data_IF_703790390854
#
_entry.id   IF_703790390854
#
_cell.length_a   1.000
_cell.length_b   1.000
_cell.length_c   1.000
_cell.angle_alpha   90.00
_cell.angle_beta   90.00
_cell.angle_gamma   90.00
#
_symmetry.space_group_name_H-M   'P 1'
#
loop_
_entity.id
_entity.type
_entity.pdbx_description
1 polymer ?
#
# COMPACT_ATOMS: atom_id res chain seq x y z
N UNK A 1 -77.31 3.44 3.49
CA UNK A 1 -76.38 2.53 3.75
C UNK A 1 -75.11 3.57 4.09
N UNK A 2 -74.32 3.48 4.71
CA UNK A 2 -72.89 3.72 5.17
C UNK A 2 -72.21 4.53 3.81
N UNK A 3 -71.72 5.95 4.43
CA UNK A 3 -70.50 5.96 5.45
C UNK A 3 -68.80 5.63 5.33
N UNK A 4 -68.11 6.21 4.86
CA UNK A 4 -66.50 6.64 5.36
C UNK A 4 -65.79 5.92 5.38
N UNK A 5 -64.41 6.83 5.40
CA UNK A 5 -62.81 6.43 5.45
C UNK A 5 -62.34 5.01 5.07
N UNK A 6 -61.26 4.96 4.76
CA UNK A 6 -60.00 5.68 5.04
C UNK A 6 -58.58 5.01 4.85
N UNK A 7 -57.13 4.86 4.33
CA UNK A 7 -56.47 4.00 4.89
C UNK A 7 -55.59 3.25 3.96
N UNK A 8 -54.97 2.64 2.84
CA UNK A 8 -53.78 2.55 3.68
C UNK A 8 -52.64 2.82 2.38
N UNK A 9 -51.47 3.56 3.00
CA UNK A 9 -50.40 3.77 2.12
C UNK A 9 -49.66 3.35 1.30
N UNK A 10 -49.06 3.45 0.11
CA UNK A 10 -48.49 2.68 -0.47
C UNK A 10 -46.89 3.13 0.27
N UNK A 11 -46.81 1.96 0.73
CA UNK A 11 -45.15 2.17 0.88
C UNK A 11 -44.28 2.10 -0.61
N UNK A 12 -43.55 2.89 -0.93
CA UNK A 12 -42.88 2.55 -1.81
C UNK A 12 -41.51 1.77 -0.93
N UNK A 13 -41.63 0.16 -1.63
CA UNK A 13 -40.66 -0.73 -1.68
C UNK A 13 -39.16 0.02 -1.57
N UNK A 14 -38.39 0.36 -0.23
CA UNK A 14 -37.12 0.67 -0.71
C UNK A 14 -36.36 0.24 -1.65
N UNK A 15 -36.25 -0.05 -2.90
CA UNK A 15 -35.54 -0.77 -3.63
C UNK A 15 -34.56 0.61 -3.97
N UNK A 16 -33.64 0.84 -2.86
CA UNK A 16 -32.68 1.98 -2.43
C UNK A 16 -31.42 0.57 -3.28
N UNK A 17 -31.08 0.79 -4.65
CA UNK A 17 -30.03 0.61 -5.34
C UNK A 17 -28.96 -0.27 -4.57
N UNK A 18 -28.85 -1.53 -4.45
CA UNK A 18 -27.45 -1.93 -4.63
C UNK A 18 -26.40 -2.07 -5.85
N UNK A 19 -26.74 -0.40 -5.61
CA UNK A 19 -25.82 -0.46 -7.00
C UNK A 19 -24.56 -1.01 -7.07
N UNK A 20 -24.04 -2.30 -7.64
CA UNK A 20 -22.75 -2.74 -7.42
C UNK A 20 -21.45 -1.50 -7.10
N UNK A 21 -20.87 -1.38 -6.48
CA UNK A 21 -19.57 -0.83 -6.48
C UNK A 21 -18.67 -1.44 -7.04
N UNK A 22 -19.18 -1.38 -8.64
CA UNK A 22 -17.69 -1.40 -9.39
C UNK A 22 -16.80 -0.31 -9.16
N UNK A 23 -15.88 -0.62 -8.33
CA UNK A 23 -14.60 0.04 -7.76
C UNK A 23 -14.32 0.59 -8.99
N UNK A 24 -14.25 1.92 -9.89
CA UNK A 24 -14.03 2.23 -11.30
C UNK A 24 -12.60 3.09 -10.34
N UNK A 25 -11.87 2.15 -9.41
CA UNK A 25 -10.62 2.57 -9.02
C UNK A 25 -9.76 3.44 -9.85
N UNK A 26 -10.12 4.90 -9.84
CA UNK A 26 -9.14 5.31 -11.41
C UNK A 26 -7.63 4.79 -10.62
N UNK A 27 -6.85 3.99 -11.20
CA UNK A 27 -5.62 3.99 -10.73
C UNK A 27 -6.04 2.11 -9.97
N UNK A 28 -5.15 1.40 -10.49
CA UNK A 28 -5.21 -0.04 -10.27
C UNK A 28 -4.13 -0.07 -8.62
N UNK A 29 -4.82 -0.82 -7.53
CA UNK A 29 -5.07 -0.53 -5.89
C UNK A 29 -4.50 -1.81 -5.74
N UNK A 30 -4.20 -2.98 -6.09
CA UNK A 30 -4.43 -4.21 -5.67
C UNK A 30 -3.31 -4.35 -3.68
N UNK A 31 -4.14 -5.49 -3.64
CA UNK A 31 -3.46 -5.97 -1.99
C UNK A 31 -4.31 -4.29 -0.96
N UNK A 32 -5.75 -4.35 -1.00
CA UNK A 32 -6.31 -3.35 -0.26
C UNK A 32 -6.28 -3.72 1.24
N UNK A 33 -6.72 -3.09 2.39
CA UNK A 33 -6.30 -3.42 3.72
C UNK A 33 -7.74 -3.80 4.51
N UNK A 34 -8.94 -4.25 3.24
CA UNK A 34 -9.67 -5.55 3.55
C UNK A 34 -9.49 -6.63 2.75
N UNK A 35 -9.57 -8.15 3.44
CA UNK A 35 -9.23 -9.28 2.54
C UNK A 35 -10.69 -8.89 1.54
N UNK A 36 -10.43 -9.35 0.32
CA UNK A 36 -11.42 -9.66 -0.68
C UNK A 36 -11.04 -10.98 -0.50
N UNK A 37 -12.89 -11.00 -0.35
CA UNK A 37 -12.86 -12.72 -0.41
C UNK A 37 -13.88 -12.89 -1.49
N UNK A 38 -14.23 -14.22 -2.06
CA UNK A 38 -15.03 -14.99 -3.00
C UNK A 38 -16.52 -14.28 -2.42
N UNK A 39 -17.06 -14.08 -3.52
CA UNK A 39 -18.36 -13.98 -3.14
C UNK A 39 -19.41 -15.19 -2.87
N UNK A 40 -20.02 -15.59 -1.66
CA UNK A 40 -20.54 -16.87 -1.47
C UNK A 40 -21.31 -17.69 -2.61
N UNK A 41 -21.90 -16.24 -3.36
CA UNK A 41 -22.64 -16.84 -4.95
C UNK A 41 -21.31 -16.90 -6.02
N UNK A 42 -20.50 -16.76 -5.99
CA UNK A 42 -19.46 -17.13 -6.90
C UNK A 42 -19.73 -18.42 -7.68
N UNK A 43 -19.27 -18.59 -9.13
CA UNK A 43 -19.39 -20.19 -9.62
C UNK A 43 -18.16 -20.83 -9.12
N UNK A 44 -18.48 -22.13 -8.46
CA UNK A 44 -17.32 -22.69 -7.54
C UNK A 44 -17.55 -24.48 -7.97
N UNK A 45 -16.85 -24.95 -8.24
CA UNK A 45 -17.20 -26.47 -8.13
C UNK A 45 -16.45 -27.37 -6.91
N UNK A 46 -17.05 -27.92 -6.87
CA UNK A 46 -16.96 -29.47 -5.68
C UNK A 46 -16.11 -30.32 -6.25
N UNK A 47 -14.87 -30.61 -5.97
CA UNK A 47 -13.35 -31.79 -5.93
C UNK A 47 -13.36 -32.59 -5.45
N UNK A 48 -14.22 -34.14 -5.65
CA UNK A 48 -14.21 -35.17 -4.79
C UNK A 48 -12.85 -35.49 -4.79
N UNK A 49 -12.34 -35.82 -3.88
CA UNK A 49 -11.40 -36.03 -4.25
C UNK A 49 -11.04 -37.17 -2.69
N UNK A 50 -9.72 -37.72 -2.78
CA UNK A 50 -9.66 -38.71 -1.28
C UNK A 50 -8.08 -38.44 -1.09
N UNK A 51 -8.34 -38.25 0.08
CA UNK A 51 -6.88 -38.08 0.97
C UNK A 51 -6.77 -38.78 2.49
N UNK A 52 -5.64 -40.37 2.44
CA UNK A 52 -5.70 -41.49 3.68
C UNK A 52 -6.89 -42.20 3.71
N UNK A 53 -7.67 -41.85 2.40
CA UNK A 53 -8.82 -43.59 2.46
C UNK A 53 -10.17 -42.54 2.16
N UNK A 54 -9.91 -41.03 2.97
CA UNK A 54 -11.29 -40.48 3.12
C UNK A 54 -11.71 -39.76 2.28
N UNK A 55 -13.20 -39.90 1.76
CA UNK A 55 -13.47 -38.97 0.71
C UNK A 55 -13.64 -37.41 1.37
N UNK A 56 -13.06 -36.43 0.12
CA UNK A 56 -13.01 -35.09 0.83
C UNK A 56 -13.96 -34.16 -0.28
N UNK A 57 -14.50 -33.63 -0.18
CA UNK A 57 -15.19 -32.64 -0.84
C UNK A 57 -14.50 -31.17 -1.22
N UNK A 58 -14.00 -30.73 -1.61
CA UNK A 58 -13.05 -29.91 -1.33
C UNK A 58 -13.29 -29.00 -2.87
N UNK A 59 -14.24 -27.69 -2.15
CA UNK A 59 -15.04 -26.80 -2.65
C UNK A 59 -13.81 -25.64 -3.54
N UNK A 60 -14.17 -25.52 -5.10
CA UNK A 60 -12.67 -24.47 -5.25
C UNK A 60 -13.77 -23.56 -5.99
N UNK A 61 -13.12 -22.56 -6.57
CA UNK A 61 -14.18 -21.00 -6.71
C UNK A 61 -13.72 -21.34 -8.42
N UNK A 62 -14.45 -21.46 -9.50
CA UNK A 62 -13.82 -20.91 -10.69
C UNK A 62 -13.49 -19.63 -11.72
N UNK A 63 -12.01 -19.46 -11.48
CA UNK A 63 -11.26 -18.80 -12.28
C UNK A 63 -11.65 -18.07 -13.59
N UNK A 64 -12.60 -16.92 -13.71
CA UNK A 64 -13.11 -16.59 -14.85
C UNK A 64 -12.21 -15.29 -16.05
N UNK A 65 -11.03 -14.84 -15.01
CA UNK A 65 -10.10 -13.84 -15.60
C UNK A 65 -10.29 -12.25 -15.64
N UNK A 66 -11.40 -12.01 -14.16
CA UNK A 66 -12.07 -10.61 -14.05
C UNK A 66 -11.76 -10.61 -12.71
N UNK A 67 -10.91 -11.62 -12.25
CA UNK A 67 -10.74 -11.39 -9.99
C UNK A 67 -9.71 -10.43 -10.36
N UNK A 68 -9.66 -9.77 -9.06
CA UNK A 68 -9.06 -9.11 -8.24
C UNK A 68 -7.60 -9.97 -7.61
N UNK A 69 -6.78 -9.35 -7.74
CA UNK A 69 -5.49 -9.84 -7.15
C UNK A 69 -5.41 -10.74 -6.08
N UNK A 70 -6.19 -10.45 -4.53
CA UNK A 70 -6.34 -11.13 -3.83
C UNK A 70 -7.06 -12.31 -4.02
N UNK A 71 -7.89 -12.23 -4.93
CA UNK A 71 -9.07 -13.38 -4.88
C UNK A 71 -7.90 -14.48 -5.82
N UNK A 72 -7.22 -13.74 -7.14
CA UNK A 72 -6.28 -15.25 -7.32
C UNK A 72 -5.29 -15.80 -6.88
N UNK A 73 -4.80 -15.24 -5.51
CA UNK A 73 -3.95 -15.57 -4.77
C UNK A 73 -4.16 -16.53 -3.89
N UNK A 74 -5.53 -16.05 -3.36
CA UNK A 74 -6.51 -16.73 -2.49
C UNK A 74 -6.78 -18.40 -3.61
N UNK A 75 -6.96 -18.28 -4.92
CA UNK A 75 -7.44 -19.62 -5.67
C UNK A 75 -5.77 -20.30 -5.90
N UNK A 76 -4.32 -19.52 -6.30
CA UNK A 76 -3.23 -19.94 -6.55
C UNK A 76 -3.40 -20.94 -5.21
N UNK A 77 -3.60 -20.37 -3.86
CA UNK A 77 -2.92 -21.04 -2.81
C UNK A 77 -3.66 -22.25 -2.65
N UNK A 78 -5.46 -22.34 -2.79
CA UNK A 78 -6.20 -23.22 -2.71
C UNK A 78 -5.66 -24.42 -3.88
N UNK A 79 -5.73 -23.94 -5.37
CA UNK A 79 -4.83 -24.92 -6.34
C UNK A 79 -3.86 -25.58 -5.89
N UNK A 80 -2.57 -24.80 -4.79
CA UNK A 80 -1.23 -25.67 -4.41
C UNK A 80 -1.61 -26.05 -3.16
N UNK A 81 -2.53 -26.51 -2.30
CA UNK A 81 -2.32 -26.81 -1.15
C UNK A 81 -3.18 -28.12 -1.29
N UNK A 82 -4.39 -28.18 -2.46
CA UNK A 82 -5.32 -29.03 -2.48
C UNK A 82 -5.09 -30.04 -3.95
N UNK A 83 -4.67 -29.23 -5.08
CA UNK A 83 -4.50 -30.16 -6.26
C UNK A 83 -3.23 -30.38 -6.50
N UNK A 84 -2.67 -29.59 -6.34
CA UNK A 84 -0.54 -29.62 -6.63
C UNK A 84 -0.30 -30.85 -6.01
N UNK A 85 -0.40 -30.54 -4.66
CA UNK A 85 0.53 -31.75 -3.43
C UNK A 85 -0.75 -32.94 -3.81
N UNK A 86 -1.49 -33.29 -3.86
CA UNK A 86 -2.41 -34.42 -4.04
C UNK A 86 -2.45 -35.42 -5.07
N UNK A 87 -2.54 -34.57 -6.50
CA UNK A 87 -2.76 -35.28 -8.25
C UNK A 87 -1.63 -35.61 -8.46
N UNK A 88 -1.34 -36.30 -9.68
CA UNK A 88 -1.02 -36.50 -10.86
C UNK A 88 -0.82 -35.39 -11.60
N UNK A 89 0.21 -35.04 -12.59
CA UNK A 89 0.21 -34.00 -13.61
C UNK A 89 -0.89 -33.90 -14.13
N UNK A 90 -1.30 -35.30 -14.97
CA UNK A 90 -2.46 -35.29 -15.92
C UNK A 90 -3.36 -34.84 -15.08
N UNK A 91 -3.67 -35.43 -14.17
CA UNK A 91 -4.98 -34.71 -13.29
C UNK A 91 -5.00 -33.54 -12.64
N UNK A 92 -3.86 -33.26 -12.52
CA UNK A 92 -3.71 -31.80 -12.19
C UNK A 92 -4.24 -30.69 -13.34
N UNK A 93 -3.95 -30.70 -14.82
CA UNK A 93 -4.18 -30.47 -15.93
C UNK A 93 -5.71 -29.92 -16.07
N UNK A 94 -6.34 -32.17 -16.02
CA UNK A 94 -7.74 -32.25 -15.96
C UNK A 94 -8.40 -31.15 -15.42
N UNK A 95 -8.00 -31.11 -13.51
CA UNK A 95 -8.72 -30.13 -12.97
C UNK A 95 -8.68 -28.96 -12.95
N UNK A 96 -7.40 -28.01 -13.64
CA UNK A 96 -7.22 -26.85 -14.07
C UNK A 96 -8.23 -26.54 -15.24
N UNK A 97 -8.52 -27.33 -16.33
CA UNK A 97 -9.74 -27.21 -17.18
C UNK A 97 -11.02 -26.81 -16.55
N UNK A 98 -10.80 -27.53 -15.50
CA UNK A 98 -12.07 -27.65 -15.02
C UNK A 98 -13.03 -25.93 -14.29
N UNK A 99 -11.78 -25.64 -13.57
CA UNK A 99 -11.58 -24.69 -12.32
C UNK A 99 -11.50 -23.36 -13.04
N UNK A 100 -11.05 -23.12 -14.43
CA UNK A 100 -11.21 -21.73 -15.00
C UNK A 100 -12.46 -21.84 -15.90
N UNK A 101 -12.66 -20.95 -16.67
CA UNK A 101 -14.02 -20.73 -17.31
C UNK A 101 -13.56 -19.06 -17.87
N UNK A 102 -14.22 -18.75 -19.34
CA UNK A 102 -14.58 -17.73 -19.95
C UNK A 102 -13.14 -17.30 -20.89
N UNK A 103 -12.21 -16.16 -19.97
CA UNK A 103 -11.35 -15.68 -20.79
C UNK A 103 -9.87 -15.93 -20.11
N UNK A 104 -10.25 -16.90 -18.44
CA UNK A 104 -9.08 -17.99 -18.18
C UNK A 104 -8.89 -19.35 -18.86
N UNK A 105 -10.09 -19.25 -19.27
CA UNK A 105 -10.40 -21.15 -19.82
C UNK A 105 -9.66 -20.76 -21.59
N UNK A 106 -10.12 -20.23 -21.47
CA UNK A 106 -9.23 -18.90 -23.32
C UNK A 106 -7.79 -19.41 -22.89
N UNK A 107 -7.06 -18.74 -21.86
CA UNK A 107 -5.60 -18.58 -21.65
C UNK A 107 -4.80 -20.02 -22.28
N UNK A 108 -5.78 -20.97 -20.75
CA UNK A 108 -5.28 -22.19 -20.70
C UNK A 108 -5.29 -23.04 -22.15
N UNK A 109 -6.25 -23.03 -22.62
CA UNK A 109 -6.38 -23.42 -24.46
C UNK A 109 -4.76 -23.13 -24.66
N UNK A 110 -5.10 -21.89 -25.20
CA UNK A 110 -4.25 -21.62 -25.52
C UNK A 110 -2.46 -21.99 -25.59
N UNK A 111 -2.04 -22.04 -24.28
CA UNK A 111 -1.01 -22.10 -23.63
C UNK A 111 -0.88 -23.68 -24.12
N UNK A 112 -2.05 -24.79 -23.88
CA UNK A 112 -1.70 -26.10 -24.34
C UNK A 112 -1.75 -26.37 -25.29
N UNK A 113 -2.56 -25.55 -26.44
CA UNK A 113 -2.13 -25.77 -27.99
C UNK A 113 -0.80 -25.33 -28.01
N UNK A 114 -0.36 -24.40 -27.45
CA UNK A 114 1.04 -23.58 -27.66
C UNK A 114 2.00 -25.10 -28.07
N UNK A 115 2.09 -25.41 -26.28
CA UNK A 115 2.76 -26.77 -26.07
C UNK A 115 2.72 -28.13 -26.94
N UNK A 116 1.71 -28.36 -27.43
CA UNK A 116 1.07 -29.44 -28.24
C UNK A 116 1.81 -28.84 -29.80
N UNK A 117 2.10 -27.80 -30.03
CA UNK A 117 2.58 -27.25 -31.25
C UNK A 117 4.16 -27.11 -31.52
N UNK A 118 4.69 -27.16 -30.44
CA UNK A 118 6.05 -27.12 -30.40
C UNK A 118 6.54 -28.12 -30.66
N UNK A 119 8.08 -28.56 -31.79
CA UNK A 119 8.05 -29.44 -32.86
C UNK A 119 9.45 -29.60 -32.49
N UNK A 120 10.42 -28.58 -32.23
CA UNK A 120 12.17 -28.23 -32.60
C UNK A 120 12.35 -27.55 -31.41
N UNK A 121 13.97 -27.65 -31.25
CA UNK A 121 14.13 -26.73 -30.05
C UNK A 121 14.57 -25.47 -29.84
N UNK A 122 13.83 -24.66 -31.00
CA UNK A 122 14.07 -23.47 -31.02
C UNK A 122 12.51 -22.84 -30.12
N UNK A 123 11.99 -23.51 -30.59
CA UNK A 123 10.41 -23.52 -29.79
C UNK A 123 10.56 -23.78 -28.17
N UNK A 124 11.70 -23.74 -27.52
CA UNK A 124 11.87 -23.54 -26.34
C UNK A 124 11.57 -22.19 -25.86
N UNK A 125 12.42 -21.27 -27.38
CA UNK A 125 12.23 -19.68 -26.54
C UNK A 125 10.85 -19.20 -26.81
N UNK A 126 9.65 -19.89 -27.00
CA UNK A 126 8.85 -19.33 -27.10
C UNK A 126 7.61 -19.54 -25.21
N UNK A 127 8.44 -20.46 -24.85
CA UNK A 127 8.26 -20.18 -23.67
C UNK A 127 8.75 -19.12 -22.58
N UNK A 128 7.51 -18.40 -22.11
CA UNK A 128 7.38 -16.91 -21.43
C UNK A 128 8.41 -17.10 -19.71
N UNK A 129 7.81 -18.23 -19.33
CA UNK A 129 8.48 -18.72 -17.86
C UNK A 129 10.32 -19.47 -18.38
N UNK A 130 11.18 -18.51 -17.88
CA UNK A 130 12.55 -18.83 -18.18
C UNK A 130 12.92 -20.24 -16.92
N UNK A 131 12.14 -20.33 -15.88
CA UNK A 131 12.96 -21.45 -15.34
C UNK A 131 12.18 -23.19 -15.96
N UNK A 132 11.24 -22.84 -16.68
CA UNK A 132 11.07 -23.56 -17.44
C UNK A 132 12.12 -23.94 -18.75
N UNK A 133 12.38 -22.90 -19.37
CA UNK A 133 12.99 -23.10 -20.36
C UNK A 133 14.81 -23.49 -19.88
N UNK A 134 15.11 -23.32 -18.60
CA UNK A 134 15.93 -23.57 -17.97
C UNK A 134 16.39 -24.86 -17.95
N UNK A 135 15.34 -25.53 -16.95
CA UNK A 135 14.83 -26.89 -16.97
C UNK A 135 14.45 -27.88 -17.59
N UNK A 136 14.31 -27.61 -18.80
CA UNK A 136 14.20 -28.33 -20.13
C UNK A 136 15.61 -28.46 -20.71
N UNK A 137 16.73 -27.34 -20.85
CA UNK A 137 18.04 -27.02 -20.79
C UNK A 137 18.73 -28.07 -19.93
N UNK A 138 18.77 -28.14 -18.81
CA UNK A 138 18.99 -28.61 -18.00
C UNK A 138 19.19 -30.26 -18.16
N UNK A 139 17.92 -30.67 -18.41
CA UNK A 139 17.15 -31.93 -18.78
C UNK A 139 17.80 -32.79 -19.85
N UNK A 140 17.97 -31.80 -21.10
CA UNK A 140 18.35 -32.06 -22.33
C UNK A 140 19.14 -31.05 -23.27
N UNK A 141 20.14 -31.72 -23.03
CA UNK A 141 21.69 -30.75 -23.09
C UNK A 141 21.73 -30.70 -24.81
N UNK A 142 21.03 -31.25 -25.28
CA UNK A 142 21.32 -31.38 -27.05
C UNK A 142 20.13 -31.58 -27.53
N UNK A 143 19.70 -30.38 -28.71
CA UNK A 143 18.70 -29.98 -29.78
C UNK A 143 18.39 -31.25 -30.04
N UNK A 144 18.63 -32.41 -30.29
CA UNK A 144 18.18 -33.70 -30.34
C UNK A 144 17.27 -34.23 -29.11
N UNK A 145 17.69 -34.09 -28.32
CA UNK A 145 16.67 -34.46 -26.53
C UNK A 145 15.78 -33.48 -26.64
N UNK A 146 16.21 -32.26 -27.13
CA UNK A 146 15.00 -31.49 -26.30
C UNK A 146 13.40 -31.54 -27.70
N UNK A 147 14.15 -31.77 -28.94
CA UNK A 147 12.85 -32.51 -30.16
C UNK A 147 12.24 -33.45 -29.66
N UNK A 148 13.11 -34.65 -29.01
CA UNK A 148 12.25 -35.69 -28.51
C UNK A 148 11.93 -35.15 -27.40
N UNK A 149 11.63 -34.39 -26.20
CA UNK A 149 11.11 -33.78 -25.29
C UNK A 149 9.87 -33.28 -25.47
N UNK A 150 9.60 -32.61 -26.82
CA UNK A 150 8.88 -32.04 -27.59
C UNK A 150 7.40 -33.18 -28.35
N UNK A 151 8.52 -34.32 -28.99
CA UNK A 151 7.95 -35.21 -29.70
C UNK A 151 7.78 -36.61 -29.37
N UNK A 152 8.21 -36.87 -28.38
CA UNK A 152 8.58 -38.43 -28.45
C UNK A 152 8.82 -38.75 -26.80
N UNK A 153 8.75 -37.98 -26.10
CA UNK A 153 9.18 -37.62 -24.49
C UNK A 153 9.02 -39.29 -24.03
N UNK A 154 9.81 -39.65 -23.39
CA UNK A 154 9.87 -41.18 -21.97
C UNK A 154 8.00 -40.29 -21.40
N UNK A 155 7.69 -41.92 -20.73
CA UNK A 155 6.91 -41.53 -19.55
C UNK A 155 6.85 -40.01 -18.68
N UNK A 156 8.29 -40.23 -17.87
CA UNK A 156 8.80 -38.89 -17.20
C UNK A 156 9.00 -37.68 -17.69
N UNK A 157 9.55 -37.75 -19.00
CA UNK A 157 9.48 -36.42 -20.08
C UNK A 157 8.01 -35.96 -20.25
N UNK A 158 6.67 -36.98 -20.40
CA UNK A 158 5.38 -36.63 -20.86
C UNK A 158 5.09 -35.69 -19.59
N UNK A 159 5.31 -36.62 -18.15
CA UNK A 159 4.73 -36.00 -16.79
C UNK A 159 5.51 -34.67 -16.56
N UNK A 160 6.94 -34.74 -17.16
CA UNK A 160 7.30 -32.91 -16.36
C UNK A 160 7.00 -32.03 -17.69
N UNK A 161 6.49 -32.66 -19.04
CA UNK A 161 5.79 -31.28 -19.76
C UNK A 161 4.60 -30.86 -19.47
N UNK A 162 3.47 -31.80 -18.94
CA UNK A 162 2.43 -31.55 -18.06
C UNK A 162 2.48 -30.31 -17.13
N UNK A 163 3.61 -30.69 -16.57
CA UNK A 163 4.06 -29.68 -15.30
C UNK A 163 4.20 -28.52 -15.76
N UNK A 164 5.14 -28.62 -16.77
CA UNK A 164 5.70 -27.37 -17.69
C UNK A 164 4.14 -26.71 -18.22
N UNK A 165 3.48 -27.52 -18.46
CA UNK A 165 1.70 -26.40 -19.01
C UNK A 165 1.06 -25.83 -17.86
N UNK A 166 1.13 -26.77 -16.95
CA UNK A 166 0.77 -25.88 -15.74
C UNK A 166 1.03 -24.52 -15.46
N UNK A 167 2.55 -24.93 -15.32
CA UNK A 167 3.21 -23.48 -14.94
C UNK A 167 2.89 -22.69 -15.86
N UNK A 168 2.98 -22.63 -16.99
CA UNK A 168 3.22 -21.77 -17.79
C UNK A 168 1.18 -21.28 -18.14
N UNK A 169 0.79 -21.67 -17.55
CA UNK A 169 -1.28 -21.03 -17.76
C UNK A 169 -1.12 -20.86 -16.56
N UNK A 170 0.03 -20.98 -15.03
CA UNK A 170 0.07 -19.88 -14.33
C UNK A 170 0.46 -18.52 -14.35
N UNK A 171 1.28 -18.85 -15.36
CA UNK A 171 2.10 -17.61 -15.71
C UNK A 171 1.63 -16.33 -16.34
N UNK A 172 0.70 -16.81 -17.42
CA UNK A 172 -0.53 -16.04 -18.10
C UNK A 172 -1.49 -15.53 -17.48
N UNK A 173 -1.79 -16.61 -16.41
CA UNK A 173 -3.78 -16.19 -15.79
C UNK A 173 -3.03 -14.90 -14.74
N UNK A 174 -2.07 -15.20 -14.29
CA UNK A 174 -1.11 -14.10 -13.26
C UNK A 174 -0.93 -12.55 -14.30
N UNK A 175 -0.61 -12.46 -15.44
CA UNK A 175 -0.31 -11.56 -16.39
C UNK A 175 -1.58 -11.03 -16.70
N UNK A 176 -2.36 -11.85 -16.93
CA UNK A 176 -3.66 -11.52 -17.18
C UNK A 176 -4.48 -10.70 -15.76
N UNK A 177 -4.48 -11.14 -14.94
CA UNK A 177 -4.81 -9.95 -13.51
C UNK A 177 -4.23 -9.15 -13.08
N UNK A 178 -2.57 -9.32 -13.04
CA UNK A 178 -2.09 -8.23 -12.58
C UNK A 178 -1.50 -7.15 -13.43
N UNK A 179 -1.70 -7.71 -14.96
CA UNK A 179 -1.16 -7.31 -15.64
C UNK A 179 0.47 -7.24 -16.05
N UNK A 180 0.94 -6.49 -17.04
CA UNK A 180 2.68 -6.41 -17.36
C UNK A 180 3.26 -5.61 -16.33
N UNK A 181 4.71 -5.44 -16.36
CA UNK A 181 4.82 -4.54 -15.44
C UNK A 181 5.78 -3.41 -16.34
N UNK A 182 5.45 -2.83 -18.22
CA UNK A 182 5.54 -2.00 -18.89
C UNK A 182 4.17 -0.88 -18.13
N UNK A 183 3.20 -1.74 -17.81
CA UNK A 183 2.45 -0.60 -17.36
C UNK A 183 2.06 0.06 -15.77
N UNK A 184 3.59 -0.38 -15.31
CA UNK A 184 3.88 0.23 -13.63
C UNK A 184 3.10 -0.32 -12.31
N UNK A 185 2.44 -1.77 -13.20
CA UNK A 185 1.65 -2.97 -12.49
C UNK A 185 2.29 -3.79 -12.06
N UNK A 186 3.63 -4.12 -11.47
CA UNK A 186 3.98 -5.25 -10.97
C UNK A 186 3.43 -5.49 -9.65
N UNK A 187 2.67 -6.81 -9.56
CA UNK A 187 1.97 -7.42 -8.29
C UNK A 187 2.98 -7.37 -7.39
N UNK A 188 4.18 -7.96 -7.68
CA UNK A 188 5.16 -8.45 -6.63
C UNK A 188 5.79 -6.65 -5.90
N UNK A 189 5.92 -5.74 -6.74
CA UNK A 189 6.55 -4.60 -6.27
C UNK A 189 5.09 -3.91 -4.90
N UNK A 190 3.71 -3.99 -6.04
CA UNK A 190 2.75 -3.33 -5.09
C UNK A 190 2.95 -3.74 -4.02
N UNK A 191 2.83 -5.59 -3.85
CA UNK A 191 2.58 -5.97 -2.71
C UNK A 191 3.67 -5.98 -1.63
N UNK A 192 4.85 -5.38 -1.97
CA UNK A 192 5.99 -5.01 -1.40
C UNK A 192 6.02 -3.94 -0.44
N UNK A 193 5.64 -3.02 -1.70
CA UNK A 193 4.98 -1.57 -1.32
C UNK A 193 3.71 -1.66 -0.23
N UNK A 194 2.92 -2.46 -0.17
CA UNK A 194 1.88 -2.70 1.12
C UNK A 194 2.50 -3.08 1.89
N UNK A 195 3.31 -3.83 1.89
CA UNK A 195 3.86 -4.84 3.13
C UNK A 195 4.35 -3.57 4.01
N UNK A 196 5.64 -2.45 3.28
CA UNK A 196 6.72 -2.30 3.36
C UNK A 196 5.51 -0.46 4.45
N UNK A 197 4.20 -0.26 3.75
CA UNK A 197 3.87 0.84 4.06
C UNK A 197 2.53 0.64 5.12
N UNK A 198 2.52 -0.73 5.60
CA UNK A 198 1.51 -0.92 6.52
C UNK A 198 2.01 -0.73 7.71
N UNK A 199 0.92 0.47 8.87
CA UNK A 199 1.36 0.65 10.35
C UNK A 199 0.50 -0.35 11.45
N UNK A 200 1.00 -0.58 12.31
CA UNK A 200 -0.17 -1.21 13.16
C UNK A 200 -1.07 -0.22 13.36
N UNK A 201 -2.44 -0.40 13.41
CA UNK A 201 -3.35 0.32 13.58
C UNK A 201 -3.41 0.50 15.33
N UNK A 202 -3.87 1.55 15.93
CA UNK A 202 -4.38 1.77 16.86
C UNK A 202 -5.92 0.89 17.26
N UNK A 203 -6.69 0.83 16.59
CA UNK A 203 -8.16 0.47 16.61
C UNK A 203 -8.15 -1.31 16.17
N UNK A 204 -7.11 -1.77 14.94
CA UNK A 204 -7.00 -3.30 14.82
C UNK A 204 -6.10 -3.96 15.06
N UNK A 205 -4.84 -3.28 16.19
CA UNK A 205 -3.62 -3.77 16.90
C UNK A 205 -2.60 -4.71 16.24
N UNK A 206 -1.96 -5.19 16.79
CA UNK A 206 -0.57 -5.65 16.29
C UNK A 206 -1.31 -7.44 15.95
N UNK A 207 -1.99 -8.00 16.40
CA UNK A 207 -2.49 -9.18 15.48
C UNK A 207 -3.52 -8.81 14.54
N UNK A 208 -4.28 -7.95 14.08
CA UNK A 208 -4.53 -8.19 12.86
C UNK A 208 -3.61 -7.54 12.26
N UNK A 209 -2.36 -6.92 12.17
CA UNK A 209 -1.61 -6.59 11.56
C UNK A 209 -0.52 -7.49 11.22
N UNK A 210 -0.08 -7.96 12.31
CA UNK A 210 0.85 -9.69 12.49
C UNK A 210 -0.07 -10.59 11.32
N UNK A 211 -1.36 -11.26 11.06
CA UNK A 211 -2.31 -12.31 10.66
C UNK A 211 -2.06 -11.29 9.18
N UNK A 212 -2.24 -10.06 8.65
CA UNK A 212 -2.20 -9.41 7.35
C UNK A 212 -0.67 -9.55 6.83
N UNK A 213 0.65 -9.35 7.43
CA UNK A 213 1.61 -9.48 7.15
C UNK A 213 1.96 -10.90 7.01
N UNK A 214 1.57 -11.50 7.42
CA UNK A 214 2.14 -13.23 7.47
C UNK A 214 1.01 -13.55 6.46
N UNK A 215 -0.08 -13.31 5.71
CA UNK A 215 -0.72 -13.19 4.89
C UNK A 215 -0.27 -12.88 3.57
N UNK A 216 0.22 -11.64 3.53
CA UNK A 216 0.77 -10.87 2.57
C UNK A 216 2.43 -11.72 2.49
N UNK A 217 2.79 -12.14 3.19
CA UNK A 217 4.11 -12.77 3.06
C UNK A 217 3.91 -13.98 2.39
N UNK A 218 2.92 -14.77 2.45
CA UNK A 218 2.39 -16.12 1.97
C UNK A 218 2.19 -15.57 0.36
N UNK A 219 1.56 -14.60 0.25
CA UNK A 219 1.14 -14.33 -1.16
C UNK A 219 2.56 -13.31 -1.86
N UNK A 220 3.37 -13.20 -1.61
CA UNK A 220 4.84 -12.64 -2.21
C UNK A 220 5.29 -13.92 -3.45
N UNK A 221 5.19 -14.80 -2.89
CA UNK A 221 5.41 -16.25 -3.82
C UNK A 221 4.94 -16.60 -4.82
N UNK A 222 3.75 -16.22 -4.93
CA UNK A 222 2.65 -16.16 -6.12
C UNK A 222 1.90 -15.38 -6.62
N UNK A 223 3.19 -14.07 -6.70
CA UNK A 223 2.62 -12.86 -7.69
C UNK A 223 3.75 -13.21 -8.22
N UNK A 224 3.10 -12.37 -9.35
CA UNK A 224 4.34 -12.31 -11.35
C UNK A 224 5.45 -11.21 -10.51
N UNK A 225 6.62 -11.56 -11.19
CA UNK A 225 6.96 -10.30 -11.30
C UNK A 225 8.12 -10.80 -12.71
N UNK A 226 7.17 -10.05 -13.39
CA UNK A 226 7.37 -10.58 -15.16
C UNK A 226 9.02 -10.37 -15.62
N UNK A 227 10.14 -9.14 -15.44
CA UNK A 227 11.32 -8.83 -15.05
C UNK A 227 11.80 -9.63 -14.54
N UNK A 228 11.82 -10.38 -13.26
CA UNK A 228 12.22 -11.27 -12.79
C UNK A 228 12.35 -12.61 -12.74
N UNK A 229 11.15 -12.81 -13.59
CA UNK A 229 11.19 -14.61 -14.15
C UNK A 229 11.93 -14.12 -15.86
N UNK A 230 11.90 -13.35 -16.50
CA UNK A 230 12.87 -13.37 -18.01
C UNK A 230 14.03 -13.07 -17.13
N UNK A 231 14.59 -13.23 -16.12
CA UNK A 231 15.94 -13.11 -15.15
C UNK A 231 16.01 -14.60 -14.31
N UNK A 232 15.34 -15.17 -14.48
CA UNK A 232 15.64 -16.79 -13.34
C UNK A 232 15.10 -16.31 -11.86
N UNK A 233 14.75 -15.04 -11.88
CA UNK A 233 14.25 -14.49 -10.13
C UNK A 233 12.95 -14.65 -9.94
N UNK A 234 12.80 -15.17 -8.92
CA UNK A 234 11.32 -15.37 -8.11
C UNK A 234 11.07 -14.38 -6.89
N UNK A 235 9.76 -14.09 -6.95
CA UNK A 235 9.56 -14.02 -5.68
C UNK A 235 9.39 -14.72 -4.31
N UNK A 236 10.12 -14.36 -3.40
CA UNK A 236 10.65 -14.63 -2.24
C UNK A 236 10.09 -14.16 -0.88
N UNK A 237 9.36 -14.82 0.15
CA UNK A 237 8.95 -14.46 1.68
C UNK A 237 10.39 -13.03 1.81
N UNK A 238 10.04 -12.74 2.96
CA UNK A 238 11.19 -12.05 3.76
C UNK A 238 11.71 -13.13 4.16
N UNK A 239 12.97 -12.51 4.47
CA UNK A 239 13.68 -13.76 5.66
C UNK A 239 12.90 -12.80 6.91
N UNK A 240 14.15 -13.40 8.01
CA UNK A 240 13.72 -13.65 9.60
C UNK A 240 14.41 -11.85 9.88
N UNK A 241 15.47 -11.11 9.21
CA UNK A 241 15.62 -9.86 9.64
C UNK A 241 15.01 -8.85 8.38
N UNK A 242 14.28 -8.98 7.55
CA UNK A 242 13.40 -8.18 6.84
C UNK A 242 12.12 -8.07 7.54
N UNK A 243 11.79 -9.11 8.06
CA UNK A 243 10.75 -9.55 8.80
C UNK A 243 10.83 -8.44 10.11
N UNK A 244 11.64 -8.40 10.48
CA UNK A 244 12.32 -7.45 12.11
C UNK A 244 12.41 -6.23 11.68
N UNK A 245 12.97 -5.78 11.03
CA UNK A 245 13.06 -4.09 10.02
C UNK A 245 11.10 -3.56 9.81
N UNK A 246 10.74 -4.52 8.75
CA UNK A 246 9.42 -4.19 8.25
C UNK A 246 8.34 -3.95 9.63
N UNK A 247 8.37 -4.78 11.11
CA UNK A 247 8.00 -4.75 12.31
C UNK A 247 8.48 -3.65 12.85
N UNK A 248 9.59 -3.27 12.88
CA UNK A 248 10.12 -2.13 13.71
C UNK A 248 9.82 -0.53 13.00
N UNK A 249 9.65 -0.47 11.82
CA UNK A 249 8.74 0.52 10.91
C UNK A 249 7.63 0.36 10.88
N UNK A 250 7.12 -0.53 11.64
CA UNK A 250 5.12 -0.88 11.29
C UNK A 250 4.96 -0.65 12.50
N UNK A 251 5.75 -0.44 13.54
CA UNK A 251 5.68 0.23 14.86
C UNK A 251 5.28 1.63 14.96
N UNK A 252 4.56 2.10 15.99
CA UNK A 252 4.31 3.41 16.63
C UNK A 252 5.50 3.46 17.57
N UNK A 253 6.34 4.91 17.98
CA UNK A 253 6.76 5.50 19.15
C UNK A 253 6.38 4.72 20.46
N UNK A 254 5.47 4.78 20.62
CA UNK A 254 4.38 4.40 21.58
C UNK A 254 5.32 2.97 22.00
N UNK A 255 4.91 2.12 21.28
CA UNK A 255 5.17 0.95 21.58
C UNK A 255 6.38 0.47 21.48
N UNK A 256 7.80 0.96 20.25
CA UNK A 256 8.71 1.09 20.67
C UNK A 256 9.48 1.73 22.40
N UNK A 257 9.23 2.90 22.47
CA UNK A 257 9.32 2.65 24.25
C UNK A 257 8.87 2.20 25.32
N UNK A 258 8.04 1.61 25.25
CA UNK A 258 7.46 0.47 25.74
C UNK A 258 8.36 -0.65 25.64
N UNK A 259 8.65 -1.09 24.82
CA UNK A 259 9.49 -2.05 24.36
C UNK A 259 10.54 -1.76 25.36
N UNK A 260 11.48 -0.82 25.16
CA UNK A 260 12.81 -0.36 25.38
C UNK A 260 12.80 -0.12 27.04
N UNK A 261 11.82 0.10 27.87
CA UNK A 261 10.95 -0.14 28.99
C UNK A 261 11.48 -1.55 29.82
N UNK A 262 10.84 -2.21 29.07
CA UNK A 262 10.60 -4.02 29.03
C UNK A 262 11.86 -4.35 28.74
N UNK A 263 12.97 -3.69 28.56
CA UNK A 263 14.25 -4.25 28.31
C UNK A 263 14.15 -5.34 27.03
N UNK A 264 13.49 -5.41 26.05
CA UNK A 264 13.00 -5.96 25.05
C UNK A 264 13.96 -5.46 23.30
N UNK A 265 14.66 -6.02 23.04
CA UNK A 265 15.32 -5.58 21.73
C UNK A 265 14.27 -6.75 20.54
N UNK A 266 14.29 -5.31 19.10
CA UNK A 266 13.76 -6.35 18.32
C UNK A 266 14.24 -6.23 17.14
N UNK A 267 16.04 -6.32 17.48
CA UNK A 267 17.01 -6.91 16.79
C UNK A 267 17.73 -7.87 17.41
N UNK A 268 17.21 -8.38 18.07
CA UNK A 268 17.96 -9.63 19.21
C UNK A 268 17.05 -10.91 19.51
N UNK A 269 15.55 -10.17 18.81
CA UNK A 269 14.72 -11.93 19.65
C UNK A 269 13.88 -12.00 18.19
N UNK A 270 13.37 -13.40 17.89
CA UNK A 270 12.64 -13.30 16.29
C UNK A 270 11.90 -12.78 16.32
N UNK A 271 10.92 -12.46 14.99
CA UNK A 271 9.81 -11.90 14.59
C UNK A 271 8.16 -12.07 15.41
N UNK A 272 8.47 -13.71 15.53
CA UNK A 272 7.36 -14.13 16.00
C UNK A 272 7.62 -14.16 17.41
N UNK A 273 8.58 -13.98 18.30
CA UNK A 273 9.11 -13.94 19.86
C UNK A 273 8.75 -12.41 19.69
N UNK A 274 8.93 -11.20 19.01
CA UNK A 274 8.38 -9.95 19.47
C UNK A 274 7.13 -9.46 19.24
N UNK A 275 6.28 -10.38 18.09
CA UNK A 275 4.77 -10.26 17.82
C UNK A 275 4.05 -10.51 19.39
N UNK A 276 4.35 -11.70 19.62
CA UNK A 276 3.99 -12.18 20.99
C UNK A 276 4.08 -11.13 22.01
N UNK A 277 5.75 -10.58 22.38
CA UNK A 277 5.38 -9.95 23.57
C UNK A 277 4.85 -8.25 23.33
N UNK A 278 4.80 -7.58 21.92
CA UNK A 278 3.98 -7.01 21.06
C UNK A 278 2.48 -7.28 21.61
N UNK A 279 2.02 -7.95 22.16
CA UNK A 279 0.31 -8.55 21.99
C UNK A 279 0.01 -8.49 23.51
N UNK A 280 1.40 -8.90 24.30
CA UNK A 280 1.22 -8.65 25.45
C UNK A 280 0.77 -7.58 26.29
N UNK A 281 1.95 -6.16 26.00
CA UNK A 281 1.88 -4.88 26.16
C UNK A 281 1.03 -4.20 25.79
N UNK A 282 0.24 -4.66 24.45
CA UNK A 282 -0.70 -3.60 23.47
C UNK A 282 -1.83 -3.41 24.71
N UNK A 283 -2.53 -4.06 25.27
CA UNK A 283 -3.49 -3.42 25.99
C UNK A 283 -3.31 -2.80 27.02
N UNK A 284 -1.93 -2.76 27.67
CA UNK A 284 -1.41 -1.58 28.26
C UNK A 284 -1.29 -0.05 27.87
N UNK A 285 -0.93 -0.36 26.51
CA UNK A 285 -0.74 0.90 25.49
C UNK A 285 -1.97 1.76 25.03
N UNK A 286 -3.20 0.95 24.80
CA UNK A 286 -4.17 1.18 24.59
C UNK A 286 -5.24 1.95 25.52
N UNK A 287 -5.16 1.50 26.60
CA UNK A 287 -5.60 2.24 27.86
C UNK A 287 -5.01 3.22 28.23
N UNK A 288 -3.81 4.01 28.09
CA UNK A 288 -3.25 5.04 27.73
C UNK A 288 -3.21 5.85 26.13
N UNK A 289 -3.41 5.35 25.70
CA UNK A 289 -3.70 6.25 24.83
C UNK A 289 -5.11 6.47 24.53
N UNK A 290 -6.38 5.80 25.08
CA UNK A 290 -7.51 5.91 24.97
C UNK A 290 -7.65 7.39 26.32
N UNK A 291 -7.04 7.28 27.33
CA UNK A 291 -6.87 8.22 28.21
C UNK A 291 -6.20 9.70 27.89
N UNK A 292 -5.75 9.56 27.33
CA UNK A 292 -4.96 10.76 26.61
C UNK A 292 -5.87 10.91 25.25
N UNK A 293 -6.23 10.53 24.70
CA UNK A 293 -7.65 10.68 23.59
C UNK A 293 -8.94 11.54 24.70
N UNK A 294 -9.35 10.65 25.52
CA UNK A 294 -9.90 11.86 26.55
C UNK A 294 -9.77 12.94 27.30
N UNK A 295 -8.65 13.45 27.45
CA UNK A 295 -7.88 14.09 28.21
C UNK A 295 -8.08 15.22 27.55
N UNK A 296 -7.75 15.10 25.70
CA UNK A 296 -7.73 15.89 24.85
C UNK A 296 -8.87 16.11 24.14
N UNK A 297 -10.03 15.55 24.47
CA UNK A 297 -11.05 15.83 23.84
C UNK A 297 -11.65 16.77 24.89
N UNK A 298 -11.66 16.56 26.35
CA UNK A 298 -11.75 17.78 27.36
C UNK A 298 -11.34 19.02 27.20
N UNK A 299 -10.33 18.97 26.94
CA UNK A 299 -9.18 20.51 26.64
C UNK A 299 -9.74 20.92 25.65
N UNK A 300 -10.39 20.26 24.52
CA UNK A 300 -11.03 20.93 23.44
C UNK A 300 -12.27 21.57 23.60
N UNK A 301 -12.81 20.93 24.27
CA UNK A 301 -14.21 21.19 24.92
C UNK A 301 -14.37 22.20 25.58
N UNK A 302 -13.44 22.61 26.63
CA UNK A 302 -13.22 23.72 27.60
C UNK A 302 -12.72 24.39 26.43
N UNK A 303 -11.88 24.78 25.38
CA UNK A 303 -11.32 25.52 24.58
C UNK A 303 -12.55 26.36 23.47
N UNK A 304 -13.33 24.99 23.61
CA UNK A 304 -15.10 25.98 22.59
C UNK A 304 -15.80 26.62 23.40
N UNK A 305 -15.86 25.98 24.67
CA UNK A 305 -16.57 26.39 26.19
C UNK A 305 -16.15 28.23 26.20
N UNK A 306 -14.55 28.40 25.73
CA UNK A 306 -13.95 29.60 26.26
C UNK A 306 -14.20 30.77 25.23
N UNK A 307 -14.39 30.26 23.76
CA UNK A 307 -14.27 30.73 22.62
C UNK A 307 -15.74 30.92 22.28
N UNK A 308 -16.72 30.39 23.08
CA UNK A 308 -17.94 30.99 23.34
C UNK A 308 -18.55 32.38 24.37
N UNK A 309 -17.43 32.70 25.18
CA UNK A 309 -18.28 33.84 26.01
C UNK A 309 -17.67 34.80 25.96
N UNK A 310 -17.40 35.48 24.74
CA UNK A 310 -16.60 36.74 24.48
C UNK A 310 -17.86 37.33 23.65
N UNK A 311 -19.13 37.85 23.79
CA UNK A 311 -19.52 38.83 23.48
C UNK A 311 -21.36 39.01 24.43
N UNK A 312 -21.46 39.53 25.37
CA UNK A 312 -22.70 40.30 26.33
C UNK A 312 -21.64 41.05 27.39
N UNK A 313 -22.04 42.28 27.88
CA UNK A 313 -22.99 43.84 26.83
C UNK A 313 -22.69 44.51 28.02
N UNK A 314 -22.26 45.79 27.70
CA UNK A 314 -22.98 47.39 28.40
C UNK A 314 -23.28 48.32 27.83
N UNK A 315 -24.19 49.10 28.33
CA UNK A 315 -24.89 49.76 27.34
C UNK A 315 -24.45 51.43 28.01
N UNK A 316 -24.60 52.59 27.12
CA UNK A 316 -25.00 53.82 27.86
C UNK A 316 -23.61 54.33 28.87
N UNK A 317 -23.13 56.03 28.66
CA UNK A 317 -23.80 57.06 27.74
C UNK A 317 -22.80 58.62 27.77
N UNK A 318 -22.61 59.29 27.15
CA UNK A 318 -22.62 60.30 26.90
C UNK A 318 -21.26 60.80 25.80
N UNK A 319 -21.83 61.38 24.69
CA UNK A 319 -21.75 62.37 24.13
C UNK A 319 -20.21 63.73 23.65
N UNK A 320 -20.01 63.39 22.75
CA UNK A 320 -19.88 64.84 21.92
C UNK A 320 -19.52 64.86 20.43
N UNK A 321 -20.16 64.64 19.53
CA UNK A 321 -19.96 65.03 17.79
C UNK A 321 -18.25 64.72 17.57
N UNK A 322 -18.37 64.48 16.62
CA UNK A 322 -18.18 64.80 14.93
C UNK A 322 -17.85 63.95 13.69
N UNK A 323 -18.78 64.59 12.88
CA UNK A 323 -18.68 64.05 11.34
C UNK A 323 -18.78 63.19 11.06
N UNK A 324 -20.00 63.41 9.88
CA UNK A 324 -20.51 62.15 9.28
C UNK A 324 -19.67 61.37 7.99
N UNK A 325 -20.34 60.28 7.51
CA UNK A 325 -19.90 59.66 6.43
C UNK A 325 -18.85 58.16 6.35
N UNK A 326 -18.95 57.53 5.92
CA UNK A 326 -18.03 56.33 5.02
C UNK A 326 -18.64 54.70 5.70
N UNK A 327 -19.24 54.20 4.97
CA UNK A 327 -20.21 52.69 4.84
C UNK A 327 -19.21 51.27 5.18
N UNK A 328 -20.01 50.17 5.45
CA UNK A 328 -19.09 49.02 5.60
C UNK A 328 -18.31 48.92 3.87
N UNK A 329 -16.54 49.11 4.11
CA UNK A 329 -16.43 48.34 3.22
C UNK A 329 -16.12 47.14 3.04
N UNK A 330 -17.35 46.36 2.60
CA UNK A 330 -17.98 45.51 2.04
C UNK A 330 -16.73 44.90 1.07
N UNK A 331 -15.52 44.08 1.68
CA UNK A 331 -15.03 43.26 1.02
C UNK A 331 -14.87 43.04 -0.86
N UNK A 332 -14.21 43.12 -1.14
CA UNK A 332 -14.87 43.55 -2.42
C UNK A 332 -14.01 41.98 -2.94
N UNK A 333 -15.13 41.42 -4.03
CA UNK A 333 -15.27 40.02 -4.53
C UNK A 333 -13.76 39.80 -5.47
N UNK A 334 -13.12 39.35 -5.35
CA UNK A 334 -11.88 38.61 -6.51
C UNK A 334 -12.16 38.24 -7.79
N UNK A 335 -12.12 39.01 -8.89
CA UNK A 335 -12.48 39.26 -10.27
C UNK A 335 -11.63 37.71 -10.69
N UNK A 336 -10.36 37.34 -10.03
CA UNK A 336 -9.87 35.94 -10.31
C UNK A 336 -9.83 35.14 -9.79
N UNK A 337 -11.27 35.04 -8.84
CA UNK A 337 -11.65 33.49 -7.82
C UNK A 337 -12.79 33.69 -7.29
N UNK A 338 -13.36 34.91 -7.87
CA UNK A 338 -15.06 34.78 -7.11
C UNK A 338 -15.26 34.64 -5.58
N UNK A 339 -14.20 35.04 -4.99
CA UNK A 339 -13.96 34.81 -3.57
C UNK A 339 -13.58 36.28 -2.93
N UNK A 340 -13.85 36.22 -1.39
CA UNK A 340 -14.06 37.80 -0.70
C UNK A 340 -12.75 37.21 0.00
N UNK A 341 -11.62 38.24 -0.26
CA UNK A 341 -10.48 38.10 0.88
C UNK A 341 -9.65 39.38 0.87
N UNK A 342 -8.98 39.83 2.00
CA UNK A 342 -8.40 40.60 1.51
C UNK A 342 -7.13 40.49 1.68
N UNK A 343 -6.02 41.51 0.57
CA UNK A 343 -4.91 40.72 0.53
C UNK A 343 -4.87 40.10 -1.32
N UNK A 344 -3.26 39.98 -2.33
CA UNK A 344 -3.47 39.63 -3.02
C UNK A 344 -3.91 37.92 -3.42
N UNK A 345 -4.26 37.98 -4.42
CA UNK A 345 -5.10 36.09 -4.39
C UNK A 345 -4.19 35.50 -4.93
N UNK A 346 -3.66 34.24 -4.17
CA UNK A 346 -2.86 33.14 -4.31
C UNK A 346 -2.87 32.76 -5.34
N UNK A 347 -3.78 32.57 -6.39
CA UNK A 347 -3.88 31.63 -7.52
C UNK A 347 -3.04 32.25 -8.36
N UNK A 348 -2.44 32.98 -8.62
CA UNK A 348 -2.08 33.87 -9.70
C UNK A 348 -0.17 33.09 -9.98
N UNK A 349 0.03 32.19 -8.21
CA UNK A 349 1.33 31.66 -8.55
C UNK A 349 1.60 30.26 -8.80
N UNK A 350 0.78 29.87 -9.10
CA UNK A 350 0.46 28.27 -9.74
C UNK A 350 -0.08 28.27 -10.41
N UNK A 351 0.84 28.33 -12.29
CA UNK A 351 -0.11 28.05 -13.31
C UNK A 351 -0.44 26.69 -13.59
N UNK A 352 -1.33 26.09 -14.08
CA UNK A 352 -1.64 24.52 -14.99
C UNK A 352 -1.67 23.72 -13.88
N UNK A 353 -3.03 22.93 -14.04
CA UNK A 353 -3.01 21.93 -14.36
C UNK A 353 -4.34 21.47 -13.51
N UNK A 354 -5.37 21.08 -14.64
CA UNK A 354 -6.86 20.90 -13.61
C UNK A 354 -6.56 19.65 -13.10
N UNK A 355 -7.02 19.75 -11.63
CA UNK A 355 -7.74 18.58 -10.67
C UNK A 355 -8.43 18.65 -9.81
N UNK A 356 -9.98 18.47 -10.59
CA UNK A 356 -11.04 18.89 -9.83
C UNK A 356 -11.24 17.50 -8.86
N UNK A 357 -11.74 18.12 -7.36
CA UNK A 357 -11.95 17.53 -6.62
C UNK A 357 -11.58 15.84 -6.34
N UNK A 358 -11.05 15.31 -5.58
CA UNK A 358 -10.68 14.94 -4.39
C UNK A 358 -9.90 15.41 -3.10
N UNK A 359 -11.08 15.20 -2.23
CA UNK A 359 -10.98 15.33 -0.76
C UNK A 359 -9.92 13.72 -0.59
N UNK A 360 -8.25 14.12 -0.50
CA UNK A 360 -7.81 12.94 -0.38
C UNK A 360 -7.79 12.73 0.95
N UNK A 361 -8.41 11.25 1.88
CA UNK A 361 -8.61 11.00 3.14
C UNK A 361 -7.10 11.47 3.72
N UNK A 362 -6.73 12.63 4.45
CA UNK A 362 -6.15 12.81 5.31
C UNK A 362 -5.50 11.88 6.94
N UNK A 363 -5.31 10.93 6.66
CA UNK A 363 -5.14 9.85 7.96
C UNK A 363 -4.23 10.14 8.91
N UNK A 364 -3.93 11.35 8.97
CA UNK A 364 -2.88 12.14 9.69
C UNK A 364 -3.75 13.34 10.67
N UNK A 365 -4.58 12.77 11.28
CA UNK A 365 -5.13 13.69 12.49
C UNK A 365 -4.75 13.37 13.47
N UNK A 366 -3.75 13.36 14.26
CA UNK A 366 -3.14 14.19 15.31
C UNK A 366 -3.16 15.76 15.08
N UNK A 367 -4.30 16.72 15.27
CA UNK A 367 -4.09 17.86 14.71
C UNK A 367 -2.80 18.22 15.41
N UNK A 368 -2.31 19.90 14.38
CA UNK A 368 -0.68 20.02 14.35
C UNK A 368 0.03 20.55 16.01
N UNK A 369 -1.00 20.81 16.43
CA UNK A 369 -1.19 21.36 17.86
C UNK A 369 -0.62 19.97 18.91
N UNK A 370 -1.55 18.88 18.85
CA UNK A 370 -0.84 17.82 19.17
C UNK A 370 0.14 17.02 18.91
N UNK A 371 0.74 17.25 17.68
CA UNK A 371 1.81 17.13 17.50
C UNK A 371 2.98 17.78 18.06
N UNK A 372 2.79 19.48 18.44
CA UNK A 372 3.63 20.38 18.93
C UNK A 372 3.64 19.92 20.54
N UNK A 373 2.32 19.52 21.17
CA UNK A 373 2.31 19.39 22.29
C UNK A 373 3.15 17.81 22.93
N UNK A 374 3.10 17.20 21.38
CA UNK A 374 4.13 15.61 21.95
C UNK A 374 5.55 16.13 22.03
N UNK A 375 5.82 17.28 20.95
CA UNK A 375 7.05 17.54 21.02
C UNK A 375 7.70 18.10 22.31
N UNK A 376 6.92 18.72 23.10
CA UNK A 376 7.24 19.54 24.27
C UNK A 376 6.93 18.96 25.38
N UNK A 377 6.63 18.05 25.52
CA UNK A 377 6.45 16.77 26.33
C UNK A 377 7.54 16.08 26.50
N UNK A 378 8.32 16.10 25.07
CA UNK A 378 9.82 15.06 24.97
C UNK A 378 10.81 16.19 25.00
N UNK A 379 10.36 17.18 24.87
CA UNK A 379 11.67 18.45 25.50
C UNK A 379 11.67 18.80 26.78
N UNK A 380 11.00 18.32 27.75
CA UNK A 380 11.14 18.56 29.42
C UNK A 380 11.79 17.38 30.12
N UNK A 381 12.22 15.66 29.08
CA UNK A 381 12.40 15.08 30.13
C UNK A 381 14.08 14.26 29.68
N UNK A 382 14.40 15.95 28.77
CA UNK A 382 15.74 15.57 28.64
C UNK A 382 16.55 16.79 29.47
N UNK A 383 16.48 16.74 30.54
CA UNK A 383 17.23 17.51 31.57
C UNK A 383 18.66 16.90 31.67
N UNK A 384 19.19 16.46 30.85
CA UNK A 384 20.58 15.89 30.35
C UNK A 384 21.15 16.07 29.31
N UNK A 385 22.69 16.68 29.41
CA UNK A 385 23.11 17.15 28.13
C UNK A 385 23.64 15.74 27.09
N UNK A 386 23.28 14.95 26.15
CA UNK A 386 24.08 14.57 25.35
C UNK A 386 24.02 14.39 24.10
N UNK A 387 24.09 14.74 23.40
CA UNK A 387 24.61 15.03 21.86
C UNK A 387 24.02 13.97 21.01
N UNK A 388 23.07 13.84 20.67
CA UNK A 388 23.24 12.63 19.40
C UNK A 388 21.78 13.00 18.58
N UNK A 389 21.73 13.98 17.33
CA UNK A 389 20.16 14.37 16.88
C UNK A 389 20.68 13.82 15.53
N UNK A 390 19.96 12.57 15.12
CA UNK A 390 19.43 12.03 13.99
C UNK A 390 18.29 12.43 13.61
N UNK A 391 18.31 13.29 13.20
CA UNK A 391 17.10 14.39 12.93
C UNK A 391 17.76 14.96 11.10
N UNK A 392 17.08 14.18 9.94
CA UNK A 392 16.73 15.39 8.92
C UNK A 392 16.54 16.74 8.84
N UNK A 393 17.21 17.43 9.69
CA UNK A 393 16.93 18.71 10.05
C UNK A 393 17.85 19.57 8.64
N UNK A 394 16.35 20.29 7.98
CA UNK A 394 16.99 21.63 7.69
C UNK A 394 18.18 22.23 8.00
N UNK A 395 19.43 21.82 7.05
CA UNK A 395 21.00 21.84 7.17
C UNK A 395 20.45 23.29 7.54
N UNK A 396 20.95 24.05 8.45
CA UNK A 396 20.32 25.55 8.77
C UNK A 396 21.71 26.40 7.47
N UNK A 397 23.05 25.85 6.94
CA UNK A 397 23.21 26.55 5.56
C UNK A 397 22.49 26.74 4.29
N UNK A 398 21.62 25.73 4.28
CA UNK A 398 20.35 26.18 3.14
C UNK A 398 19.45 26.90 3.15
N UNK A 399 19.08 27.70 4.12
CA UNK A 399 18.28 28.31 4.72
C UNK A 399 18.39 29.59 4.20
N UNK A 400 16.99 29.91 3.24
CA UNK A 400 17.13 31.11 2.36
C UNK A 400 17.75 31.16 1.12
N UNK A 401 18.15 30.47 0.83
CA UNK A 401 18.90 29.91 -0.92
C UNK A 401 18.12 29.42 -1.82
N UNK A 402 18.14 29.58 -3.06
CA UNK A 402 17.61 28.82 -3.93
C UNK A 402 18.18 27.27 -4.35
N UNK A 403 18.02 26.41 -5.40
CA UNK A 403 18.72 25.13 -5.59
C UNK A 403 20.14 25.89 -6.27
N UNK A 404 20.20 26.45 -7.54
CA UNK A 404 20.91 27.36 -7.68
C UNK A 404 22.10 27.73 -6.82
N UNK A 405 21.72 28.81 -5.86
CA UNK A 405 22.49 29.57 -5.11
C UNK A 405 22.65 28.53 -4.00
N UNK A 406 22.56 27.56 -3.35
CA UNK A 406 23.46 26.15 -2.92
C UNK A 406 24.20 25.42 -3.51
N UNK A 407 24.04 25.02 -4.71
CA UNK A 407 25.22 24.65 -5.87
C UNK A 407 26.35 25.47 -5.63
N UNK A 408 26.24 26.62 -5.64
CA UNK A 408 27.28 27.46 -5.91
C UNK A 408 27.65 27.81 -4.62
N UNK A 409 27.10 27.76 -2.90
CA UNK A 409 27.63 27.63 -1.84
C UNK A 409 28.73 26.53 -2.01
N UNK A 410 28.58 25.15 -2.40
CA UNK A 410 29.08 23.65 -1.96
C UNK A 410 30.36 24.26 -2.88
N UNK A 411 30.11 24.56 -4.08
CA UNK A 411 31.03 24.35 -5.01
C UNK A 411 32.40 25.66 -4.74
N UNK A 412 32.21 26.71 -3.92
CA UNK A 412 32.81 27.56 -3.84
C UNK A 412 33.77 27.47 -1.95
N UNK A 413 32.95 26.22 -1.27
CA UNK A 413 33.49 25.86 -0.42
C UNK A 413 34.62 24.06 -0.42
N UNK A 414 34.34 23.93 -1.91
CA UNK A 414 35.00 22.80 -2.30
C UNK A 414 34.57 21.43 -1.98
N UNK A 415 33.22 21.64 -1.23
CA UNK A 415 32.51 20.41 -0.84
C UNK A 415 31.63 19.44 -2.16
N UNK A 416 31.38 18.24 -2.12
CA UNK A 416 30.67 17.33 -2.79
C UNK A 416 29.64 17.64 -3.05
N UNK A 417 28.45 17.60 -3.54
CA UNK A 417 26.98 18.03 -3.69
C UNK A 417 26.56 16.63 -3.17
N UNK A 418 26.96 15.58 -2.80
CA UNK A 418 26.29 14.09 -2.45
C UNK A 418 27.10 14.34 -1.20
N UNK A 419 27.77 14.60 -0.58
CA UNK A 419 28.29 14.54 1.17
C UNK A 419 26.86 15.14 1.94
N UNK A 420 27.01 14.37 3.03
CA UNK A 420 25.66 14.77 3.95
C UNK A 420 26.94 15.17 5.13
N UNK A 421 25.93 15.92 6.03
CA UNK A 421 26.37 16.42 7.16
C UNK A 421 27.11 17.48 6.60
N UNK A 422 27.22 18.45 6.02
CA UNK A 422 28.09 19.79 5.56
C UNK A 422 28.34 20.39 6.89
N UNK A 423 29.56 21.40 7.50
CA UNK A 423 29.33 21.71 8.72
C UNK A 423 30.32 22.94 7.88
N UNK A 424 29.61 24.17 7.95
CA UNK A 424 30.51 25.51 7.24
C UNK A 424 30.94 26.49 8.68
N UNK A 425 32.12 26.77 8.75
CA UNK A 425 32.33 28.31 9.54
C UNK A 425 30.82 29.37 9.53
N UNK A 426 31.16 29.30 10.65
CA UNK A 426 29.48 30.73 10.71
C UNK A 426 30.32 31.76 9.65
N UNK A 427 31.58 32.19 9.41
CA UNK A 427 32.07 33.59 8.93
C UNK A 427 32.29 33.33 7.51
N UNK A 428 32.71 31.92 7.36
CA UNK A 428 32.87 31.57 5.66
C UNK A 428 31.45 31.23 5.39
N UNK A 429 30.62 31.02 5.68
CA UNK A 429 29.01 30.67 5.20
C UNK A 429 28.55 32.14 5.09
N UNK A 430 28.70 33.33 5.51
CA UNK A 430 28.01 33.95 5.62
C UNK A 430 28.87 34.45 4.16
N UNK A 431 30.20 34.27 3.66
CA UNK A 431 30.78 35.30 3.01
C UNK A 431 30.44 34.29 1.23
N UNK A 432 30.10 32.78 1.52
CA UNK A 432 29.89 32.22 0.29
C UNK A 432 28.54 32.36 0.29
N UNK A 433 27.11 32.54 1.04
CA UNK A 433 26.01 33.27 0.76
C UNK A 433 25.87 34.71 -0.12
N UNK A 434 26.82 35.67 0.36
CA UNK A 434 27.01 36.65 -0.04
C UNK A 434 27.55 36.77 -1.24
N UNK A 435 28.05 35.90 -1.78
CA UNK A 435 28.95 35.36 -3.48
C UNK A 435 28.05 35.09 -4.22
N UNK A 436 27.50 34.13 -3.34
CA UNK A 436 26.15 33.17 -4.21
C UNK A 436 25.36 34.06 -4.62
N UNK A 437 24.84 34.96 -3.73
CA UNK A 437 23.37 36.14 -4.31
C UNK A 437 23.86 37.31 -4.91
N UNK A 438 25.33 37.42 -4.96
CA UNK A 438 26.08 38.51 -5.81
C UNK A 438 25.95 38.11 -7.11
N UNK A 439 26.40 36.60 -7.28
CA UNK A 439 26.45 36.21 -8.72
C UNK A 439 25.68 35.73 -9.70
N UNK A 440 24.19 35.52 -8.97
CA UNK A 440 22.31 35.13 -9.30
C UNK A 440 21.68 36.39 -9.12
N UNK A 441 22.45 37.77 -8.73
CA UNK A 441 21.45 38.90 -8.60
C UNK A 441 22.24 39.47 -9.81
N UNK A 442 23.45 39.51 -10.01
CA UNK A 442 24.34 40.72 -11.19
C UNK A 442 23.98 40.30 -13.04
#
# INVERSE_FOLDING_TARGET
MAKSNRNNAEEPAKEAAKAKRVHRISGFKPFLYDAEEWDTKSPSQILKTTENGNRIDNKMYILQGDETPEQLMLWIKNYNDKINVALAPAARLTFLRRIVDKEAQTIVSNVETAFEGYSDAEDIDLIEDQTIRDEIRDDCPDDATIDAYFNAGNAAQKRKKITHIIRECMYHLKLKIFGNETLGRSSFIQLKRSIRNMKISPQLGVAAWSKRFDTFQLYLPMCLWDAGAKKGLYPTRYDEENCREILEYALSPVYLTKLHDDGWCLQSNTYVQSITKLKEIEPGILKQLKFVKEQLQQAKDIAELQKGKGKSSSTASSSSNRKQNGGEKRKRECDTCGKRHAGECWKLQNGGGNNGGRKGNNYNTFNKEAKQYMKAMFAKHTGASSDSSDSDDDEPWKKGLNQAEQMHVLASAGFDPSERNINFDPSDLKRYKKQAKRYFKG
#
